data_IF_186186461719
#
_entry.id   IF_186186461719
#
_cell.length_a   1.000
_cell.length_b   1.000
_cell.length_c   1.000
_cell.angle_alpha   90.00
_cell.angle_beta   90.00
_cell.angle_gamma   90.00
#
_symmetry.space_group_name_H-M   'P 1'
#
loop_
_entity.id
_entity.type
_entity.pdbx_description
1 polymer ?
#
# COMPACT_ATOMS: atom_id res chain seq x y z
N UNK A 1 1.04 4.89 -15.01
CA UNK A 1 2.54 4.58 -13.96
C UNK A 1 3.75 4.67 -15.38
N UNK A 2 3.78 6.02 -15.23
CA UNK A 2 5.41 6.21 -16.19
C UNK A 2 7.00 6.66 -15.39
N UNK A 3 7.92 5.86 -15.14
CA UNK A 3 8.75 6.10 -14.81
C UNK A 3 9.95 6.14 -15.28
N UNK A 4 11.11 7.52 -15.14
CA UNK A 4 12.12 7.41 -16.15
C UNK A 4 13.30 7.24 -15.38
N UNK A 5 14.47 6.61 -16.48
CA UNK A 5 15.81 6.25 -15.83
C UNK A 5 16.32 7.76 -14.76
N UNK A 6 15.74 9.00 -15.39
CA UNK A 6 15.97 10.43 -15.18
C UNK A 6 15.29 10.31 -13.16
N UNK A 7 14.16 10.41 -13.43
CA UNK A 7 13.51 10.33 -12.51
C UNK A 7 14.30 9.12 -11.34
N UNK A 8 14.32 7.84 -11.53
CA UNK A 8 14.96 7.12 -10.92
C UNK A 8 16.75 7.58 -10.34
N UNK A 9 17.08 8.45 -11.10
CA UNK A 9 18.74 8.61 -10.69
C UNK A 9 18.47 9.46 -9.81
N UNK A 10 17.78 11.14 -9.84
CA UNK A 10 17.18 11.78 -9.10
C UNK A 10 16.91 11.46 -7.67
N UNK A 11 15.84 10.14 -7.46
CA UNK A 11 15.13 9.66 -6.38
C UNK A 11 16.54 9.15 -5.44
N UNK A 12 17.56 8.44 -6.27
CA UNK A 12 18.98 7.96 -5.28
C UNK A 12 19.55 8.73 -5.14
N UNK A 13 19.90 10.05 -5.91
CA UNK A 13 20.30 11.30 -5.57
C UNK A 13 19.90 11.71 -4.28
N UNK A 14 18.09 11.57 -3.47
CA UNK A 14 17.50 12.10 -2.74
C UNK A 14 16.85 13.74 -2.88
N UNK A 15 16.83 13.38 -4.03
CA UNK A 15 16.14 15.11 -4.63
C UNK A 15 14.58 14.87 -4.34
N UNK A 16 14.54 16.27 -3.22
CA UNK A 16 13.17 16.18 -3.23
C UNK A 16 11.93 16.21 -3.92
N UNK A 17 12.74 17.16 -5.00
CA UNK A 17 11.63 16.89 -6.46
C UNK A 17 11.00 15.82 -7.01
N UNK A 18 12.36 15.16 -7.16
CA UNK A 18 12.07 13.84 -7.85
C UNK A 18 10.98 12.75 -7.22
N UNK A 19 10.75 13.15 -5.41
CA UNK A 19 9.73 12.45 -5.13
C UNK A 19 8.80 13.11 -4.72
N UNK A 20 9.00 14.20 -5.11
CA UNK A 20 7.27 14.85 -5.50
C UNK A 20 6.55 14.04 -6.73
N UNK A 21 7.26 14.34 -7.86
CA UNK A 21 7.11 13.98 -9.21
C UNK A 21 6.97 12.39 -8.84
N UNK A 22 7.53 11.03 -8.17
CA UNK A 22 7.65 10.08 -8.34
C UNK A 22 5.44 9.86 -7.36
N UNK A 23 5.02 10.96 -6.23
CA UNK A 23 4.34 10.63 -5.57
C UNK A 23 3.23 11.27 -6.33
N UNK A 24 3.09 12.12 -7.13
CA UNK A 24 1.87 12.13 -7.98
C UNK A 24 1.83 10.99 -9.10
N UNK A 25 2.47 10.80 -9.52
CA UNK A 25 2.58 9.42 -10.81
C UNK A 25 2.15 8.28 -9.92
N UNK A 26 2.42 8.21 -8.50
CA UNK A 26 2.47 6.69 -8.31
C UNK A 26 1.35 6.47 -7.41
N UNK A 27 0.62 7.69 -6.43
CA UNK A 27 -0.38 8.09 -5.72
C UNK A 27 -1.47 7.41 -5.91
N UNK A 28 -2.37 7.51 -6.89
CA UNK A 28 -3.53 7.12 -7.56
C UNK A 28 -3.55 5.70 -7.62
N UNK A 29 -2.82 4.88 -8.39
CA UNK A 29 -2.35 3.99 -9.06
C UNK A 29 -2.08 3.20 -7.61
N UNK A 30 -1.38 3.60 -6.39
CA UNK A 30 -1.33 2.73 -5.51
C UNK A 30 -2.42 2.86 -4.56
N UNK A 31 -3.24 3.77 -4.33
CA UNK A 31 -4.60 3.96 -3.44
C UNK A 31 -5.55 2.80 -4.28
N UNK A 32 -5.74 2.96 -5.83
CA UNK A 32 -6.43 1.81 -6.61
C UNK A 32 -6.08 0.64 -6.11
N UNK A 33 -4.85 0.48 -6.17
CA UNK A 33 -4.58 -1.14 -5.77
C UNK A 33 -4.61 -1.66 -4.09
N UNK A 34 -4.35 -0.54 -3.42
CA UNK A 34 -4.90 -0.83 -2.01
C UNK A 34 -5.91 -1.26 -1.97
N UNK A 35 -6.98 -0.21 -2.69
CA UNK A 35 -8.44 -0.07 -2.39
C UNK A 35 -9.67 -1.60 -3.11
N UNK A 36 -8.76 -2.20 -3.94
CA UNK A 36 -8.81 -3.50 -4.62
C UNK A 36 -8.99 -4.44 -3.49
N UNK A 37 -7.73 -4.49 -2.29
CA UNK A 37 -7.76 -4.86 -1.10
C UNK A 37 -8.44 -4.68 0.21
N UNK A 38 -8.49 -3.50 0.43
CA UNK A 38 -9.19 -3.26 2.03
C UNK A 38 -10.45 -2.99 1.37
N UNK A 39 -11.34 -2.90 0.55
CA UNK A 39 -12.75 -2.31 0.63
C UNK A 39 -12.63 -1.27 1.23
N UNK A 40 -12.10 -0.53 1.85
CA UNK A 40 -12.13 1.29 2.43
C UNK A 40 -11.30 2.13 1.89
N UNK A 41 -12.12 2.83 1.23
CA UNK A 41 -10.92 4.31 0.98
C UNK A 41 -10.03 5.05 1.68
N UNK A 42 -10.38 5.57 2.83
CA UNK A 42 -9.62 6.31 3.96
C UNK A 42 -8.07 5.27 4.20
N UNK A 43 -8.36 3.71 4.66
CA UNK A 43 -7.23 2.98 4.81
C UNK A 43 -6.36 2.74 3.61
N UNK A 44 -6.85 2.69 2.29
CA UNK A 44 -5.99 2.96 1.03
C UNK A 44 -5.21 3.91 0.90
N UNK A 45 -5.81 4.97 1.20
CA UNK A 45 -4.77 6.14 1.34
C UNK A 45 -3.70 6.27 2.39
N UNK A 46 -4.29 6.28 3.70
CA UNK A 46 -3.06 5.49 4.73
C UNK A 46 -1.94 4.53 4.04
N UNK A 47 -2.60 3.73 3.64
CA UNK A 47 -1.50 2.92 3.23
C UNK A 47 -0.42 3.07 2.39
N UNK A 48 -1.41 4.01 1.23
CA UNK A 48 -0.56 4.50 0.18
C UNK A 48 0.65 5.40 0.89
N UNK A 49 0.19 6.69 1.35
CA UNK A 49 1.21 7.20 2.28
C UNK A 49 1.95 6.96 2.99
N UNK A 50 2.17 5.51 4.03
CA UNK A 50 2.85 4.67 4.56
C UNK A 50 3.93 4.23 3.33
N UNK A 51 3.80 3.52 2.44
CA UNK A 51 4.61 3.39 1.91
C UNK A 51 5.61 4.75 1.31
N UNK A 52 5.11 5.37 1.11
CA UNK A 52 6.32 6.52 0.59
C UNK A 52 6.67 6.73 1.70
N UNK A 53 6.19 7.55 2.57
CA UNK A 53 6.62 7.35 4.03
C UNK A 53 8.00 6.81 4.29
N UNK A 54 7.95 5.06 4.48
CA UNK A 54 8.94 4.36 4.13
C UNK A 54 9.97 4.56 3.26
N UNK A 55 9.37 4.74 1.90
CA UNK A 55 10.82 5.07 0.64
C UNK A 55 11.85 6.00 1.68
N UNK A 56 11.02 7.32 1.49
CA UNK A 56 11.84 8.67 1.95
C UNK A 56 12.65 8.07 3.31
N UNK A 57 12.12 7.38 4.29
CA UNK A 57 12.88 7.19 5.82
C UNK A 57 14.03 6.05 5.43
N UNK A 58 14.11 5.45 3.85
CA UNK A 58 15.28 4.60 4.02
C UNK A 58 16.26 4.72 3.27
N UNK A 59 16.31 5.73 2.81
CA UNK A 59 17.69 6.15 1.63
C UNK A 59 17.70 5.04 0.66
N UNK A 60 17.17 4.59 0.19
CA UNK A 60 17.22 3.53 -0.82
C UNK A 60 17.82 3.65 -2.31
N UNK A 61 18.74 2.92 -2.30
CA UNK A 61 19.45 2.98 -4.03
C UNK A 61 18.49 1.47 -4.45
N UNK A 62 17.99 2.40 -5.79
CA UNK A 62 17.56 1.34 -6.75
C UNK A 62 18.03 1.33 -8.42
N UNK A 63 18.67 -0.07 -8.39
CA UNK A 63 19.40 -0.12 -10.20
C UNK A 63 18.49 0.29 -11.39
N UNK A 64 17.29 -0.72 -11.13
CA UNK A 64 16.40 -0.06 -11.97
C UNK A 64 14.93 0.46 -11.93
N UNK A 65 14.18 0.68 -12.67
CA UNK A 65 12.96 1.26 -12.43
C UNK A 65 12.30 0.63 -12.26
N UNK A 66 12.22 -0.79 -12.36
CA UNK A 66 11.31 -2.50 -11.99
C UNK A 66 11.35 -2.40 -10.72
N UNK A 67 12.27 -1.94 -10.09
CA UNK A 67 12.84 -2.51 -8.49
C UNK A 67 11.99 -1.35 -7.96
N UNK A 68 12.15 0.21 -8.26
CA UNK A 68 11.52 0.93 -7.51
C UNK A 68 9.95 0.24 -7.28
N UNK A 69 9.40 0.29 -8.66
CA UNK A 69 8.09 0.08 -8.61
C UNK A 69 7.80 -0.94 -8.04
N UNK A 70 8.07 -2.74 -8.24
CA UNK A 70 8.23 -3.70 -7.18
C UNK A 70 8.04 -2.86 -5.84
N UNK A 71 9.47 -2.39 -5.30
CA UNK A 71 9.22 -2.10 -4.06
C UNK A 71 8.30 -1.36 -3.57
N UNK A 72 7.25 -0.16 -4.48
CA UNK A 72 6.16 -0.03 -3.81
C UNK A 72 4.98 -0.63 -3.93
N UNK A 73 5.08 -1.54 -4.70
CA UNK A 73 3.66 -2.40 -4.47
C UNK A 73 4.01 -3.34 -3.75
N UNK A 74 4.78 -3.88 -3.45
CA UNK A 74 5.14 -4.78 -2.36
C UNK A 74 4.74 -4.41 -0.88
N UNK A 75 5.77 -2.87 -0.50
CA UNK A 75 5.14 -2.19 0.34
C UNK A 75 4.01 -1.69 0.48
N UNK A 76 2.81 -1.15 -0.34
CA UNK A 76 1.49 -1.18 0.06
C UNK A 76 0.68 -2.33 0.29
N UNK A 77 1.46 -3.53 -0.87
CA UNK A 77 0.57 -4.99 -0.66
C UNK A 77 0.25 -5.67 0.90
N UNK A 78 1.81 -5.59 1.43
CA UNK A 78 2.13 -5.82 2.81
C UNK A 78 1.83 -5.16 3.65
N UNK A 79 1.81 -3.62 3.63
CA UNK A 79 0.39 -3.28 4.42
C UNK A 79 -0.81 -3.31 4.79
N UNK A 80 -1.50 -3.21 3.38
CA UNK A 80 -2.93 -3.90 3.31
C UNK A 80 -3.21 -5.22 3.60
N UNK A 81 -2.51 -6.44 3.47
CA UNK A 81 -2.73 -7.44 4.16
C UNK A 81 -2.28 -7.30 5.84
N UNK A 82 -1.72 -6.66 6.34
CA UNK A 82 -1.41 -6.56 7.26
C UNK A 82 -2.35 -5.86 8.25
N UNK A 83 -3.07 -4.44 7.38
CA UNK A 83 -4.75 -3.96 7.98
C UNK A 83 -5.85 -4.98 7.49
N UNK A 84 -5.84 -5.98 6.68
CA UNK A 84 -6.60 -6.96 7.17
C UNK A 84 -6.66 -7.86 7.58
N UNK A 85 -5.56 -8.45 8.25
CA UNK A 85 -4.93 -9.43 9.66
C UNK A 85 -5.83 -8.92 10.63
N UNK A 86 -5.57 -7.20 10.73
CA UNK A 86 -6.21 -6.78 12.27
C UNK A 86 -7.68 -6.24 12.25
N UNK A 87 -8.15 -6.27 11.05
CA UNK A 87 -9.61 -5.83 10.58
C UNK A 87 -10.35 -7.56 11.00
N UNK A 88 -9.93 -8.72 10.79
CA UNK A 88 -10.31 -9.72 10.97
C UNK A 88 -10.40 -10.28 12.23
N UNK A 89 -9.65 -9.77 13.07
CA UNK A 89 -9.24 -9.99 14.72
C UNK A 89 -10.39 -9.49 15.52
N UNK A 90 -10.55 -8.30 15.17
CA UNK A 90 -11.65 -7.41 15.99
C UNK A 90 -12.90 -7.67 15.53
N UNK A 91 -13.22 -8.11 14.30
CA UNK A 91 -14.42 -8.89 13.94
C UNK A 91 -14.51 -9.71 14.76
N UNK A 92 -15.99 -9.67 16.04
CA UNK A 92 -16.04 -10.79 16.83
C UNK A 92 -16.62 -11.82 16.19
N UNK A 93 -16.65 -13.69 16.39
CA UNK A 93 -17.22 -14.53 15.76
C UNK A 93 -18.53 -14.07 15.27
N UNK A 94 -19.18 -13.95 14.04
CA UNK A 94 -20.32 -14.21 13.69
C UNK A 94 -21.16 -15.06 14.70
N UNK A 95 -22.11 -15.27 15.02
CA UNK A 95 -23.10 -15.62 15.83
C UNK A 95 -23.91 -16.69 14.61
N UNK A 96 -23.02 -17.68 14.21
CA UNK A 96 -23.69 -18.67 13.44
C UNK A 96 -24.26 -20.10 13.75
N UNK A 97 -25.15 -19.54 15.03
CA UNK A 97 -25.97 -20.64 15.45
C UNK A 97 -27.44 -20.20 15.91
N UNK A 98 -27.98 -19.05 15.53
CA UNK A 98 -29.22 -18.86 15.50
C UNK A 98 -29.86 -19.80 14.31
N UNK A 99 -30.16 -21.01 14.63
CA UNK A 99 -30.80 -22.47 14.21
C UNK A 99 -31.07 -23.96 14.58
N UNK A 100 -30.61 -24.02 15.96
CA UNK A 100 -30.97 -25.13 16.74
C UNK A 100 -32.55 -24.64 17.57
N UNK A 101 -33.28 -24.69 16.91
CA UNK A 101 -34.80 -24.45 17.81
C UNK A 101 -35.34 -26.10 17.74
N UNK A 102 -35.73 -26.01 19.16
CA UNK A 102 -36.46 -27.20 19.60
C UNK A 102 -36.77 -28.68 18.84
N UNK A 103 -36.42 -29.74 19.08
CA UNK A 103 -36.91 -30.79 18.67
C UNK A 103 -36.72 -32.03 20.02
N UNK A 104 -38.03 -32.53 20.80
CA UNK A 104 -38.48 -32.91 21.96
C UNK A 104 -37.49 -34.05 21.91
#
# INVERSE_FOLDING_TARGET
MHITNDLLARINDNDPAAYKELYEITFTPLTVFAYRMTDNEDESEDIAIAAFTRLLSKNLIFEAVEQLKAYLYISVRNSALNYLRVAKKEDPPEEKTAGRIANR
#
